data_IF_103249339000
#
_entry.id   IF_103249339000
#
_cell.length_a   1.000
_cell.length_b   1.000
_cell.length_c   1.000
_cell.angle_alpha   90.00
_cell.angle_beta   90.00
_cell.angle_gamma   90.00
#
_symmetry.space_group_name_H-M   'P 1'
#
loop_
_entity.id
_entity.type
_entity.pdbx_description
1 polymer ?
#
# COMPACT_ATOMS: atom_id res chain seq x y z
N UNK A 1 -69.24 9.33 -31.57
CA UNK A 1 -68.36 8.89 -30.43
C UNK A 1 -67.01 8.78 -31.28
N UNK A 2 -66.55 10.26 -31.04
CA UNK A 2 -65.20 9.85 -31.36
C UNK A 2 -63.85 10.01 -30.41
N UNK A 3 -63.13 8.53 -30.42
CA UNK A 3 -61.97 8.71 -29.44
C UNK A 3 -60.65 9.27 -30.04
N UNK A 4 -60.38 10.36 -29.52
CA UNK A 4 -59.39 10.92 -29.26
C UNK A 4 -57.78 10.35 -28.68
N UNK A 5 -57.42 9.50 -29.67
CA UNK A 5 -56.22 8.81 -29.08
C UNK A 5 -54.85 9.75 -29.13
N UNK A 6 -54.50 9.95 -27.56
CA UNK A 6 -53.26 10.69 -27.31
C UNK A 6 -52.23 10.13 -27.44
N UNK A 7 -51.14 10.04 -28.17
CA UNK A 7 -49.72 9.12 -28.20
C UNK A 7 -48.90 10.48 -27.16
N UNK A 8 -48.31 10.01 -26.03
CA UNK A 8 -47.42 10.60 -25.45
C UNK A 8 -46.34 10.00 -26.02
N UNK A 9 -45.52 10.66 -27.04
CA UNK A 9 -44.14 10.56 -27.41
C UNK A 9 -43.55 10.51 -25.83
N UNK A 10 -42.56 9.69 -25.23
CA UNK A 10 -41.72 10.24 -24.14
C UNK A 10 -40.26 10.00 -25.06
N UNK A 11 -39.59 11.25 -25.13
CA UNK A 11 -38.25 10.92 -26.02
C UNK A 11 -37.45 11.40 -24.37
N UNK A 12 -36.61 9.99 -24.01
CA UNK A 12 -35.62 9.97 -23.66
C UNK A 12 -34.42 9.96 -23.93
N UNK A 13 -34.29 11.96 -23.38
CA UNK A 13 -32.90 12.34 -23.32
C UNK A 13 -31.90 11.61 -23.17
N UNK A 14 -30.92 10.90 -23.20
CA UNK A 14 -29.98 10.07 -23.41
C UNK A 14 -28.88 11.28 -22.58
N UNK A 15 -28.74 11.65 -21.22
CA UNK A 15 -27.63 12.33 -21.08
C UNK A 15 -26.35 11.43 -21.09
N UNK A 16 -25.47 11.44 -22.41
CA UNK A 16 -24.08 10.87 -22.03
C UNK A 16 -23.27 11.67 -20.98
N UNK A 17 -22.82 10.93 -19.70
CA UNK A 17 -22.34 11.12 -18.55
C UNK A 17 -21.10 11.33 -19.52
N UNK A 18 -20.19 11.98 -20.09
CA UNK A 18 -18.51 11.77 -20.21
C UNK A 18 -17.72 11.83 -18.85
N UNK A 19 -17.39 10.24 -18.53
CA UNK A 19 -17.11 10.19 -17.30
C UNK A 19 -15.61 10.90 -17.91
N UNK A 20 -15.17 12.47 -16.78
CA UNK A 20 -13.63 12.82 -17.49
C UNK A 20 -12.92 11.59 -17.00
N UNK A 21 -11.85 11.34 -17.27
CA UNK A 21 -10.73 10.10 -16.94
C UNK A 21 -9.79 11.18 -16.22
N UNK A 22 -9.91 10.91 -14.96
CA UNK A 22 -9.14 11.70 -14.31
C UNK A 22 -7.64 11.12 -13.91
N UNK A 23 -6.72 11.58 -14.06
CA UNK A 23 -5.57 10.81 -14.52
C UNK A 23 -4.93 10.23 -13.33
N UNK A 24 -4.57 9.38 -13.28
CA UNK A 24 -4.04 8.31 -12.37
C UNK A 24 -2.35 8.98 -11.92
N UNK A 25 -2.09 9.54 -11.14
CA UNK A 25 -0.74 10.01 -10.84
C UNK A 25 0.28 9.04 -10.25
N UNK A 26 1.34 8.66 -10.37
CA UNK A 26 2.49 7.96 -10.09
C UNK A 26 3.78 8.61 -10.05
N UNK A 27 4.38 8.69 -8.44
CA UNK A 27 5.79 9.05 -8.67
C UNK A 27 6.89 8.43 -8.81
N UNK A 28 7.00 7.12 -8.51
CA UNK A 28 7.81 5.74 -8.74
C UNK A 28 8.74 6.05 -10.26
N UNK A 29 7.89 5.82 -11.11
CA UNK A 29 8.68 6.21 -12.46
C UNK A 29 9.79 7.38 -12.81
N UNK A 30 9.64 8.71 -12.39
CA UNK A 30 10.58 9.31 -12.03
C UNK A 30 11.08 10.09 -11.30
N UNK A 31 10.85 9.41 -9.91
CA UNK A 31 10.92 10.34 -8.90
C UNK A 31 10.30 11.89 -8.72
N UNK A 32 9.49 11.78 -9.36
CA UNK A 32 8.33 13.24 -9.33
C UNK A 32 7.03 12.69 -9.81
N UNK A 33 5.97 13.43 -10.02
CA UNK A 33 5.05 13.18 -9.87
C UNK A 33 4.51 12.99 -11.46
N UNK A 34 4.10 12.81 -11.92
CA UNK A 34 3.81 12.13 -13.38
C UNK A 34 2.22 11.28 -13.83
N UNK A 35 1.33 11.64 -14.83
CA UNK A 35 0.31 10.80 -15.30
C UNK A 35 0.72 9.56 -15.51
N UNK A 36 0.06 8.36 -14.94
CA UNK A 36 0.60 7.05 -15.66
C UNK A 36 0.66 6.86 -17.24
N UNK A 37 -0.46 7.44 -17.72
CA UNK A 37 -0.55 7.40 -19.05
C UNK A 37 0.71 7.74 -20.00
N UNK A 38 1.70 8.44 -18.93
CA UNK A 38 2.76 8.98 -19.94
C UNK A 38 4.05 8.32 -19.62
N UNK A 39 4.11 6.96 -18.71
CA UNK A 39 4.84 6.52 -18.19
C UNK A 39 5.55 5.24 -19.43
N UNK A 40 6.36 5.07 -19.61
CA UNK A 40 6.97 4.26 -20.35
C UNK A 40 7.25 2.60 -19.83
N UNK A 41 7.52 2.89 -18.43
CA UNK A 41 7.67 1.32 -18.19
C UNK A 41 5.92 1.13 -17.39
N UNK A 42 5.99 -0.57 -17.27
CA UNK A 42 4.86 -0.94 -16.25
C UNK A 42 5.02 -0.93 -14.72
N UNK A 43 3.90 0.19 -14.36
CA UNK A 43 3.36 -0.14 -13.35
C UNK A 43 2.17 -0.25 -12.93
N UNK A 44 2.06 -0.99 -11.78
CA UNK A 44 1.50 -1.56 -11.04
C UNK A 44 0.93 -0.75 -9.77
N UNK A 45 -0.36 -0.44 -9.42
CA UNK A 45 -0.76 0.68 -8.09
C UNK A 45 -1.49 -0.15 -7.44
N UNK A 46 -1.81 -0.41 -5.89
CA UNK A 46 -2.31 -0.58 -5.11
C UNK A 46 -2.72 0.32 -4.19
N UNK A 47 -4.33 0.43 -4.43
CA UNK A 47 -4.61 2.13 -3.78
C UNK A 47 -4.93 2.01 -2.11
N UNK A 48 -4.74 2.72 -1.73
CA UNK A 48 -4.65 2.89 0.04
C UNK A 48 -6.26 2.20 -0.13
N UNK A 49 -7.30 2.64 -0.60
CA UNK A 49 -8.76 1.61 -0.96
C UNK A 49 -8.57 0.05 -0.65
N UNK A 50 -7.73 -0.25 -1.98
CA UNK A 50 -7.54 -1.82 -1.52
C UNK A 50 -7.11 -2.36 -0.11
N UNK A 51 -6.24 -1.36 0.09
CA UNK A 51 -5.20 -1.86 1.34
C UNK A 51 -5.94 -2.05 2.36
N UNK A 52 -7.10 -1.15 2.51
CA UNK A 52 -7.68 -0.72 3.68
C UNK A 52 -9.00 -1.84 3.73
N UNK A 53 -9.63 -1.89 2.65
CA UNK A 53 -10.61 -2.68 2.24
C UNK A 53 -10.39 -4.89 2.33
N UNK A 54 -8.70 -4.63 2.30
CA UNK A 54 -8.23 -5.88 2.01
C UNK A 54 -8.40 -6.90 3.66
N UNK A 55 -9.13 -8.55 3.88
CA UNK A 55 -9.03 -8.73 4.59
C UNK A 55 -7.78 -9.00 5.35
N UNK A 56 -6.86 -8.93 4.84
CA UNK A 56 -5.33 -9.63 5.27
C UNK A 56 -4.79 -7.85 5.99
N UNK A 57 -3.81 -9.02 6.73
CA UNK A 57 -3.35 -7.80 7.84
C UNK A 57 -2.10 -7.05 7.71
N UNK A 58 -1.12 -8.24 7.06
CA UNK A 58 0.24 -7.44 6.12
C UNK A 58 0.18 -7.27 5.54
N UNK A 59 1.48 -6.34 4.74
CA UNK A 59 1.39 -5.69 3.47
C UNK A 59 1.51 -6.86 2.49
N UNK A 60 2.95 -7.77 2.85
CA UNK A 60 3.03 -9.24 1.90
C UNK A 60 1.97 -9.72 1.39
N UNK A 61 0.81 -10.10 2.11
CA UNK A 61 -0.03 -10.66 2.16
C UNK A 61 -1.28 -9.94 1.18
N UNK A 62 -1.77 -8.92 1.68
CA UNK A 62 -2.05 -7.76 0.46
C UNK A 62 -1.20 -8.15 -1.29
N UNK A 63 -0.20 -7.72 -0.51
CA UNK A 63 0.29 -7.68 -2.36
C UNK A 63 1.01 -9.16 -3.25
N UNK A 64 0.12 -10.16 -2.26
CA UNK A 64 0.06 -11.54 -3.10
C UNK A 64 -1.14 -11.66 -3.41
N UNK A 65 -2.63 -11.38 -2.72
CA UNK A 65 -3.76 -11.57 -3.45
C UNK A 65 -3.88 -9.95 -4.49
N UNK A 66 -3.38 -8.83 -4.53
CA UNK A 66 -3.63 -8.23 -5.60
C UNK A 66 -2.81 -8.05 -6.89
N UNK A 67 -1.49 -8.34 -6.41
CA UNK A 67 -0.24 -8.14 -7.85
C UNK A 67 -0.23 -9.31 -8.49
N UNK A 68 -0.52 -9.77 -9.96
CA UNK A 68 -0.23 -10.59 -10.53
C UNK A 68 1.07 -10.93 -10.81
N UNK A 69 1.89 -9.70 -10.61
CA UNK A 69 3.38 -9.74 -10.66
C UNK A 69 4.53 -10.09 -9.33
N UNK A 70 3.66 -10.41 -8.40
CA UNK A 70 4.68 -10.40 -7.38
C UNK A 70 4.43 -11.90 -6.38
N UNK A 71 5.31 -12.50 -6.36
CA UNK A 71 5.17 -13.74 -5.50
C UNK A 71 5.79 -13.70 -3.84
N UNK A 72 4.87 -13.90 -3.14
CA UNK A 72 5.26 -13.68 -1.92
C UNK A 72 5.60 -14.85 -1.20
N UNK A 73 7.20 -15.10 -1.25
CA UNK A 73 6.90 -16.85 0.10
C UNK A 73 7.42 -16.15 1.34
N UNK A 74 6.69 -17.21 2.01
CA UNK A 74 6.78 -16.96 3.78
C UNK A 74 7.11 -18.28 4.38
N UNK A 75 8.21 -18.31 5.20
CA UNK A 75 8.32 -19.29 5.50
C UNK A 75 7.91 -20.24 6.72
N UNK A 76 6.66 -19.65 7.01
CA UNK A 76 5.74 -20.02 8.20
C UNK A 76 4.69 -19.38 8.52
N UNK A 77 4.11 -19.31 9.75
CA UNK A 77 3.58 -18.31 10.18
C UNK A 77 3.84 -16.80 10.15
N UNK A 78 3.11 -15.44 10.94
CA UNK A 78 3.46 -14.30 10.94
C UNK A 78 4.76 -14.38 11.48
N UNK A 79 5.31 -13.41 10.95
CA UNK A 79 6.73 -13.25 11.38
C UNK A 79 7.63 -13.38 11.18
N UNK A 80 7.65 -14.79 10.56
CA UNK A 80 8.64 -15.61 9.72
C UNK A 80 9.03 -14.81 8.26
N UNK A 81 10.33 -15.25 7.94
CA UNK A 81 11.23 -14.66 7.22
C UNK A 81 10.23 -14.53 5.69
N UNK A 82 9.90 -13.12 4.91
CA UNK A 82 8.77 -13.01 4.19
C UNK A 82 9.67 -12.10 2.88
N UNK A 83 9.88 -12.66 1.80
CA UNK A 83 10.13 -12.15 0.93
C UNK A 83 9.41 -11.92 -0.70
N UNK A 84 9.47 -11.04 -1.44
CA UNK A 84 9.09 -10.58 -2.36
C UNK A 84 9.87 -10.91 -3.70
N UNK A 85 9.25 -11.79 -4.77
CA UNK A 85 10.10 -12.05 -5.78
C UNK A 85 8.92 -10.98 -7.28
N UNK A 86 9.79 -10.13 -7.74
CA UNK A 86 8.88 -9.98 -9.26
C UNK A 86 9.08 -11.11 -10.29
N UNK A 87 8.63 -11.17 -11.16
CA UNK A 87 7.92 -11.55 -12.45
C UNK A 87 8.99 -13.44 -12.26
N UNK A 88 9.49 -13.79 -11.01
CA UNK A 88 9.85 -14.73 -10.59
C UNK A 88 11.40 -14.79 -10.45
N UNK A 89 11.77 -13.59 -10.45
CA UNK A 89 13.08 -12.92 -10.43
C UNK A 89 13.25 -13.07 -8.69
N UNK A 90 15.01 -13.25 -8.40
CA UNK A 90 15.36 -13.84 -6.56
C UNK A 90 15.23 -12.43 -6.00
N UNK A 91 14.56 -12.51 -4.94
CA UNK A 91 13.90 -11.35 -3.73
C UNK A 91 15.19 -10.25 -4.23
N UNK A 92 16.42 -10.19 -4.17
CA UNK A 92 17.71 -9.30 -4.11
C UNK A 92 17.80 -8.80 -5.02
N UNK A 93 16.99 -9.12 -6.09
CA UNK A 93 16.83 -8.03 -7.09
C UNK A 93 15.07 -7.19 -7.48
N UNK A 94 15.06 -7.18 -6.55
CA UNK A 94 13.58 -6.51 -6.40
C UNK A 94 13.63 -5.45 -5.33
N UNK A 95 14.11 -4.29 -5.08
CA UNK A 95 14.04 -2.92 -4.15
C UNK A 95 13.29 -2.18 -3.74
N UNK A 96 12.69 -2.27 -2.13
CA UNK A 96 11.84 -1.74 -1.30
C UNK A 96 12.01 -0.50 -1.25
N UNK A 97 11.34 0.84 -1.32
CA UNK A 97 11.58 1.90 -0.49
C UNK A 97 9.85 2.37 0.38
N UNK A 98 10.64 2.76 1.52
CA UNK A 98 9.55 3.98 1.92
C UNK A 98 9.55 5.50 1.90
N UNK A 99 8.55 5.71 1.36
CA UNK A 99 8.76 7.21 0.99
C UNK A 99 9.95 7.74 0.44
N UNK A 100 10.27 7.15 -0.56
CA UNK A 100 11.93 7.15 -1.18
C UNK A 100 12.96 7.13 -0.58
N UNK A 101 13.06 6.38 0.54
CA UNK A 101 14.38 5.77 1.12
C UNK A 101 14.11 4.39 1.38
N UNK A 102 15.50 3.68 0.53
CA UNK A 102 15.79 2.54 0.12
C UNK A 102 15.35 1.61 1.80
N UNK A 103 14.81 0.36 1.67
CA UNK A 103 15.03 -0.45 2.62
C UNK A 103 16.10 -1.11 2.48
N UNK A 104 16.69 -1.91 3.48
CA UNK A 104 17.77 -2.94 3.49
C UNK A 104 17.83 -3.64 4.90
N UNK A 105 18.23 -4.75 4.73
CA UNK A 105 18.35 -5.90 6.26
C UNK A 105 20.16 -5.81 5.50
N UNK A 106 20.15 -5.07 7.02
CA UNK A 106 22.38 -5.38 6.83
C UNK A 106 22.36 -6.89 7.56
N UNK A 107 21.81 -7.48 7.98
CA UNK A 107 22.04 -8.48 8.71
C UNK A 107 21.24 -9.90 7.60
N UNK A 108 20.76 -9.44 6.56
CA UNK A 108 20.72 -10.51 5.21
C UNK A 108 21.94 -10.23 4.54
N UNK A 109 23.00 -11.60 3.68
CA UNK A 109 23.93 -11.93 3.54
C UNK A 109 23.47 -11.21 2.03
N UNK A 110 22.18 -10.59 1.25
CA UNK A 110 22.21 -10.47 0.21
C UNK A 110 21.53 -8.99 0.04
N UNK A 111 21.41 -8.05 1.12
CA UNK A 111 20.67 -6.59 1.52
C UNK A 111 19.31 -6.97 1.41
N UNK A 112 18.90 -7.79 0.90
CA UNK A 112 17.34 -8.00 0.80
C UNK A 112 16.13 -7.79 2.06
N UNK A 113 15.69 -6.36 1.57
CA UNK A 113 14.51 -6.07 2.69
C UNK A 113 13.45 -6.84 2.99
N UNK A 114 12.87 -8.01 4.23
CA UNK A 114 12.08 -8.78 4.42
C UNK A 114 10.73 -7.83 4.69
N UNK A 115 9.66 -8.57 4.65
CA UNK A 115 8.30 -7.82 4.69
C UNK A 115 7.74 -8.42 5.36
N UNK A 116 7.99 -9.51 6.55
CA UNK A 116 7.25 -9.95 7.47
C UNK A 116 6.68 -8.97 8.64
N UNK A 117 7.20 -7.92 8.91
CA UNK A 117 6.95 -7.01 9.61
C UNK A 117 6.37 -5.69 8.82
N UNK A 118 5.81 -5.65 8.04
CA UNK A 118 5.10 -4.24 7.58
C UNK A 118 3.36 -4.57 7.58
N UNK A 119 2.96 -4.13 8.48
CA UNK A 119 1.09 -3.78 8.46
C UNK A 119 0.90 -2.97 7.50
N UNK A 120 -0.38 -3.46 6.89
CA UNK A 120 -1.29 -2.07 6.52
C UNK A 120 -1.69 -0.49 6.95
N UNK A 121 -1.08 -0.87 8.01
CA UNK A 121 -1.85 0.43 8.71
C UNK A 121 -0.94 1.87 8.57
N UNK A 122 -1.38 2.75 8.61
CA UNK A 122 -0.48 3.96 7.83
C UNK A 122 -0.52 3.82 6.43
N UNK A 123 -0.52 3.06 5.14
CA UNK A 123 -0.25 3.04 3.83
C UNK A 123 -1.00 3.97 3.31
N UNK A 124 -0.79 4.89 2.57
CA UNK A 124 -1.55 5.40 1.68
C UNK A 124 -2.05 4.82 0.37
N UNK A 125 -0.73 4.38 -0.31
CA UNK A 125 -0.87 3.22 -1.69
C UNK A 125 0.97 2.27 -1.73
N UNK A 126 0.80 1.28 -2.71
CA UNK A 126 1.96 0.58 -3.15
C UNK A 126 1.92 0.89 -4.68
N UNK A 127 3.40 1.37 -4.58
CA UNK A 127 3.72 1.43 -6.90
C UNK A 127 4.62 0.52 -7.11
N UNK A 128 4.11 -0.75 -8.30
CA UNK A 128 5.14 -1.80 -8.25
C UNK A 128 5.84 -1.60 -9.75
N UNK A 129 7.32 -0.80 -9.75
CA UNK A 129 7.85 -0.52 -11.43
C UNK A 129 8.09 -2.04 -11.59
N UNK A 130 7.54 -2.34 -12.35
CA UNK A 130 8.38 -3.48 -13.54
C UNK A 130 9.30 -3.69 -14.55
N UNK A 131 10.57 -4.74 -14.40
CA UNK A 131 11.72 -4.66 -15.41
C UNK A 131 12.79 -3.83 -14.69
N UNK A 132 13.58 -3.65 -15.49
CA UNK A 132 15.02 -2.90 -14.94
C UNK A 132 14.57 -1.41 -14.57
N UNK A 133 15.48 -0.82 -13.42
CA UNK A 133 14.98 0.25 -12.55
C UNK A 133 16.44 0.52 -12.56
N UNK A 134 17.54 0.09 -12.68
CA UNK A 134 18.85 0.09 -12.08
C UNK A 134 19.33 1.59 -11.95
N UNK A 135 18.90 2.39 -13.23
CA UNK A 135 19.61 3.93 -13.67
C UNK A 135 18.96 5.02 -12.33
N UNK A 136 17.76 4.39 -11.98
CA UNK A 136 17.57 5.32 -10.75
C UNK A 136 17.11 5.05 -9.23
N UNK A 137 17.57 3.86 -9.39
CA UNK A 137 17.05 2.96 -8.01
C UNK A 137 18.19 2.25 -8.01
N UNK A 138 19.13 1.90 -8.37
CA UNK A 138 20.40 1.80 -8.28
C UNK A 138 20.71 -0.47 -8.70
N UNK A 139 21.90 -0.75 -8.39
CA UNK A 139 22.47 -2.04 -8.98
C UNK A 139 21.28 -3.30 -8.85
N UNK A 140 20.59 -3.33 -7.60
CA UNK A 140 20.01 -3.97 -7.43
C UNK A 140 17.99 -4.38 -7.92
N UNK A 141 17.58 -3.17 -8.72
CA UNK A 141 16.79 -2.86 -8.82
C UNK A 141 16.19 -3.36 -10.46
N UNK A 142 16.72 -4.95 -10.62
CA UNK A 142 16.98 -5.67 -11.75
C UNK A 142 15.78 -6.02 -12.85
N UNK A 143 14.62 -6.82 -11.36
CA UNK A 143 13.19 -7.32 -11.14
C UNK A 143 12.50 -5.94 -11.08
N UNK A 144 12.70 -5.33 -10.83
CA UNK A 144 11.99 -3.73 -10.24
C UNK A 144 12.01 -3.42 -8.67
N UNK A 145 10.77 -1.83 -8.86
CA UNK A 145 10.87 -1.62 -7.17
C UNK A 145 9.32 -1.13 -6.46
N UNK A 146 9.85 -2.05 -5.70
CA UNK A 146 8.03 -1.72 -4.56
C UNK A 146 8.47 -0.41 -4.23
N UNK A 147 7.49 0.50 -4.23
CA UNK A 147 7.74 2.07 -3.60
C UNK A 147 6.59 1.94 -2.23
N UNK A 148 6.52 2.08 -1.06
CA UNK A 148 5.45 2.10 -0.48
C UNK A 148 4.93 3.47 -0.02
N UNK A 149 4.57 3.89 0.14
CA UNK A 149 3.97 5.85 0.24
C UNK A 149 2.88 5.74 1.60
N UNK A 150 3.65 6.46 2.74
CA UNK A 150 2.82 6.45 3.88
C UNK A 150 1.54 7.71 3.40
N UNK A 151 0.83 7.47 4.04
CA UNK A 151 -0.39 8.53 4.78
C UNK A 151 -0.40 9.46 5.11
N UNK A 152 -0.81 10.86 4.53
CA UNK A 152 -0.23 12.07 5.22
C UNK A 152 -1.77 12.69 5.61
N UNK A 153 -1.43 14.24 5.99
CA UNK A 153 -2.82 14.59 6.64
C UNK A 153 -3.86 15.16 5.63
N UNK A 154 -5.08 14.81 5.37
CA UNK A 154 -5.78 15.27 4.50
C UNK A 154 -6.62 16.67 5.29
N UNK A 155 -7.52 17.10 4.63
CA UNK A 155 -7.70 18.49 4.86
C UNK A 155 -8.64 18.82 5.91
N UNK A 156 -8.71 19.53 6.95
CA UNK A 156 -9.16 19.21 8.42
C UNK A 156 -8.53 18.22 9.34
N UNK A 157 -9.61 17.80 10.43
CA UNK A 157 -9.32 16.82 11.50
C UNK A 157 -9.68 15.76 11.24
N UNK A 158 -9.30 14.25 11.34
CA UNK A 158 -9.74 13.56 11.65
C UNK A 158 -9.12 12.24 12.09
N UNK A 159 -9.75 11.46 12.39
CA UNK A 159 -9.59 10.27 13.99
C UNK A 159 -10.14 8.94 13.28
N UNK A 160 -9.35 8.13 12.63
CA UNK A 160 -9.94 6.57 12.54
C UNK A 160 -9.58 5.87 13.81
N UNK A 161 -10.72 4.94 13.93
CA UNK A 161 -10.46 3.76 14.90
C UNK A 161 -11.11 2.38 14.31
N UNK A 162 -10.03 1.06 14.76
CA UNK A 162 -10.54 0.15 14.07
C UNK A 162 -10.30 -1.19 15.03
N UNK A 163 -11.21 -2.15 14.77
CA UNK A 163 -11.17 -3.44 15.56
C UNK A 163 -11.16 -4.58 14.92
N UNK A 164 -10.21 -5.40 14.56
CA UNK A 164 -10.88 -6.49 13.75
C UNK A 164 -10.01 -7.97 14.78
N UNK A 165 -11.10 -8.68 14.51
CA UNK A 165 -10.90 -10.13 14.92
C UNK A 165 -10.98 -11.61 13.75
N UNK A 166 -9.71 -12.45 13.94
CA UNK A 166 -9.76 -13.57 12.75
C UNK A 166 -9.56 -14.94 13.79
N UNK A 167 -9.47 -15.87 13.44
CA UNK A 167 -9.34 -17.06 13.73
C UNK A 167 -8.17 -17.03 14.32
N UNK A 168 -7.79 -18.28 15.26
CA UNK A 168 -6.44 -18.47 16.19
C UNK A 168 -6.10 -17.46 17.07
N UNK A 169 -7.78 -16.72 17.52
CA UNK A 169 -6.94 -15.49 18.72
C UNK A 169 -6.31 -14.29 18.21
N UNK A 170 -6.99 -14.15 16.90
CA UNK A 170 -6.24 -12.70 16.10
C UNK A 170 -7.12 -11.69 16.48
N UNK A 171 -6.24 -10.43 17.07
CA UNK A 171 -6.75 -9.01 16.96
C UNK A 171 -5.96 -8.33 16.17
N UNK A 172 -6.45 -7.11 15.92
CA UNK A 172 -5.80 -6.18 15.19
C UNK A 172 -6.26 -5.16 15.48
N UNK A 173 -5.86 -4.30 16.44
CA UNK A 173 -6.05 -2.50 16.61
C UNK A 173 -5.44 -1.34 16.27
N UNK A 174 -6.26 -0.64 15.56
CA UNK A 174 -5.61 0.27 14.94
C UNK A 174 -6.11 1.95 15.29
N UNK A 175 -5.72 3.01 15.43
CA UNK A 175 -5.68 4.25 15.70
C UNK A 175 -4.77 4.89 14.87
N UNK A 176 -5.50 5.90 14.04
CA UNK A 176 -4.72 7.02 13.77
C UNK A 176 -5.39 8.20 14.07
N UNK A 177 -4.50 9.14 13.69
CA UNK A 177 -5.07 11.14 13.44
C UNK A 177 -4.45 11.43 12.38
N UNK A 178 -5.28 12.33 11.88
CA UNK A 178 -4.57 12.79 10.61
C UNK A 178 -5.42 14.51 11.00
N UNK A 179 -4.42 15.46 9.79
CA UNK A 179 -5.17 16.48 9.57
C UNK A 179 -4.01 17.33 8.55
N UNK A 180 -4.67 18.08 8.17
CA UNK A 180 -3.89 19.36 7.28
C UNK A 180 -4.58 20.73 6.73
N UNK A 181 -3.52 21.66 7.03
CA UNK A 181 -4.18 23.10 7.15
C UNK A 181 -3.62 23.43 6.20
N UNK A 182 -3.11 25.50 5.68
CA UNK A 182 -2.66 25.72 3.95
C UNK A 182 -0.85 25.44 4.48
N UNK A 183 -0.15 25.15 5.85
CA UNK A 183 1.19 25.36 6.18
C UNK A 183 1.30 23.76 6.90
N UNK A 184 0.75 23.23 7.37
CA UNK A 184 0.89 21.98 8.24
C UNK A 184 0.26 20.77 7.97
N UNK A 185 0.68 19.33 7.67
CA UNK A 185 -0.21 18.52 7.81
C UNK A 185 0.92 17.34 8.47
N UNK A 186 -0.43 16.89 8.94
CA UNK A 186 0.53 15.32 9.89
C UNK A 186 -0.45 14.44 9.93
N UNK A 187 -0.21 12.69 9.80
CA UNK A 187 -0.57 11.81 9.97
C UNK A 187 0.42 11.00 11.05
N UNK A 188 -0.35 10.56 12.47
CA UNK A 188 -0.03 9.63 12.91
C UNK A 188 -0.99 8.75 13.32
N UNK A 189 -0.17 7.25 13.22
CA UNK A 189 -0.85 5.74 13.38
C UNK A 189 -0.08 5.24 14.35
N UNK A 190 -0.89 4.39 15.31
CA UNK A 190 -0.47 3.03 15.59
C UNK A 190 -1.25 2.00 15.45
N UNK A 191 -0.67 0.87 15.56
CA UNK A 191 -1.09 -0.74 15.15
C UNK A 191 -0.90 -1.46 16.30
N UNK A 192 -1.36 -2.44 16.84
CA UNK A 192 -1.47 -3.63 17.24
C UNK A 192 -1.98 -4.94 17.23
N UNK A 193 -1.45 -5.50 16.35
CA UNK A 193 -1.65 -6.96 16.12
C UNK A 193 -1.12 -8.15 16.80
N UNK A 194 -2.28 -9.33 17.17
CA UNK A 194 -1.74 -10.23 18.11
C UNK A 194 -2.28 -11.18 17.83
N UNK A 195 -1.82 -13.00 17.50
CA UNK A 195 -2.20 -13.75 16.81
C UNK A 195 -1.43 -14.98 17.52
N UNK A 196 -2.51 -15.71 18.15
CA UNK A 196 -1.90 -17.44 18.53
C UNK A 196 -0.96 -18.18 17.85
N UNK A 197 -1.45 -17.63 16.29
CA UNK A 197 -0.84 -18.60 15.26
C UNK A 197 -0.94 -20.07 15.17
N UNK A 198 0.36 -20.53 14.63
CA UNK A 198 -0.58 -22.03 14.09
C UNK A 198 1.00 -22.84 14.79
N UNK A 199 1.37 -24.41 14.89
CA UNK A 199 2.04 -24.67 15.40
C UNK A 199 3.01 -25.30 13.91
N UNK A 200 4.46 -24.91 13.53
CA UNK A 200 5.01 -25.00 12.32
C UNK A 200 5.76 -26.79 12.97
N UNK A 201 5.64 -27.52 13.94
CA UNK A 201 5.75 -28.79 13.93
C UNK A 201 4.67 -29.88 14.12
N UNK A 202 4.97 -30.51 13.32
CA UNK A 202 3.61 -31.66 13.33
C UNK A 202 4.12 -32.59 14.61
N UNK A 203 2.80 -33.09 15.16
CA UNK A 203 2.61 -33.62 16.52
C UNK A 203 3.00 -32.66 17.79
N UNK A 204 2.95 -31.36 17.33
CA UNK A 204 3.16 -30.56 18.77
C UNK A 204 1.70 -29.36 18.62
N UNK A 205 1.56 -29.25 19.88
CA UNK A 205 0.27 -27.85 20.17
C UNK A 205 1.03 -27.05 20.65
N UNK A 206 2.05 -26.90 20.47
CA UNK A 206 2.66 -25.53 20.62
C UNK A 206 2.04 -24.53 19.82
N UNK A 207 1.80 -23.01 20.20
CA UNK A 207 1.23 -22.04 19.19
C UNK A 207 2.35 -21.51 18.89
N UNK A 208 3.06 -21.07 17.58
CA UNK A 208 3.94 -20.02 16.91
C UNK A 208 3.21 -18.56 17.63
N UNK A 209 3.08 -17.89 18.66
CA UNK A 209 2.19 -16.42 19.12
C UNK A 209 3.29 -15.25 17.93
N UNK A 210 2.47 -14.83 17.61
CA UNK A 210 3.16 -13.44 16.57
C UNK A 210 2.46 -12.38 17.47
N UNK A 211 3.24 -11.36 17.55
CA UNK A 211 2.61 -9.99 18.28
C UNK A 211 3.47 -9.12 17.20
N UNK A 212 2.98 -7.83 17.03
CA UNK A 212 3.14 -6.77 16.41
C UNK A 212 2.57 -5.01 16.53
N UNK A 213 3.73 -4.65 16.98
CA UNK A 213 3.49 -2.69 17.48
C UNK A 213 4.55 -2.49 16.71
N UNK A 214 3.48 -1.39 16.04
CA UNK A 214 4.05 -0.33 14.92
C UNK A 214 3.29 1.39 15.29
N UNK A 215 4.47 2.14 15.14
CA UNK A 215 3.81 3.39 15.58
C UNK A 215 4.27 4.22 14.00
N UNK A 216 3.57 5.02 13.14
CA UNK A 216 3.87 5.59 12.34
C UNK A 216 3.72 7.32 11.81
N UNK A 217 4.56 7.82 11.69
CA UNK A 217 4.44 9.38 11.60
C UNK A 217 4.51 10.21 10.21
N UNK A 218 3.93 10.89 9.90
CA UNK A 218 4.25 11.50 9.29
C UNK A 218 4.32 13.35 9.12
N UNK A 219 4.94 14.06 8.77
CA UNK A 219 4.94 15.37 8.98
C UNK A 219 5.59 16.17 7.63
N UNK A 220 4.32 17.30 7.40
CA UNK A 220 4.98 18.40 6.46
C UNK A 220 4.65 19.94 7.04
N UNK A 221 5.79 20.86 6.67
CA UNK A 221 5.50 21.80 7.20
C UNK A 221 5.90 22.48 5.92
N UNK A 222 4.80 23.41 5.68
CA UNK A 222 5.62 24.57 4.24
C UNK A 222 5.62 25.82 4.76
N UNK A 223 6.99 26.18 4.29
CA UNK A 223 7.41 27.19 4.56
C UNK A 223 7.50 28.59 4.05
N UNK A 224 7.19 28.04 3.01
CA UNK A 224 7.17 29.20 1.44
C UNK A 224 6.49 28.42 0.35
N UNK A 225 5.54 28.38 -0.76
CA UNK A 225 5.09 28.05 -1.81
C UNK A 225 6.47 27.10 -2.24
N UNK A 226 7.62 27.75 -2.40
CA UNK A 226 8.75 27.11 -2.76
C UNK A 226 9.28 26.08 -2.00
N UNK A 227 8.91 26.59 -0.54
CA UNK A 227 10.02 25.56 -0.10
C UNK A 227 9.36 24.46 0.69
N UNK A 228 9.02 23.05 1.53
CA UNK A 228 8.89 22.65 2.24
C UNK A 228 9.38 21.42 2.99
N UNK A 229 9.33 21.28 4.12
CA UNK A 229 10.03 20.24 4.61
C UNK A 229 9.17 19.00 5.32
N UNK A 230 9.13 17.88 4.80
CA UNK A 230 8.54 16.75 4.55
C UNK A 230 9.24 15.65 5.21
N UNK A 231 9.09 14.78 6.57
CA UNK A 231 9.57 13.86 7.36
C UNK A 231 8.44 12.73 7.30
N UNK A 232 8.82 11.72 6.95
CA UNK A 232 7.81 10.90 7.25
C UNK A 232 8.56 9.19 7.82
#
# INVERSE_FOLDING_TARGET
>A
LKIFSFSILFVLSFNQAFAEDIPVIVISPGKSSQSLSTVGSTVEIISGDQISDSSQFSLPNILNDSSLSSHIFQMGGHGTNTGIQLRGIEKRYATVYVDGVKMLDPSSSDGSFYLENVMKNGIDRVEILKGTQSSLYGSNAIAGTINIFTKKGRKGKHSDFSVETASKGTRNLTYSIDGADDKFNYFLGINKFITDGISAMNDNDENDEYKNENIIGNFGYKISDELKIENS
#
